data_IF_221466907076
#
_entry.id   IF_221466907076
#
_cell.length_a   1.000
_cell.length_b   1.000
_cell.length_c   1.000
_cell.angle_alpha   90.00
_cell.angle_beta   90.00
_cell.angle_gamma   90.00
#
_symmetry.space_group_name_H-M   'P 1'
#
loop_
_entity.id
_entity.type
_entity.pdbx_description
1 polymer ?
#
# COMPACT_ATOMS: atom_id res chain seq x y z
N UNK A 1 5.87 8.87 2.29
CA UNK A 1 5.61 9.99 1.53
C UNK A 1 7.22 9.86 0.59
N UNK A 2 6.83 9.75 -0.81
CA UNK A 2 8.03 9.09 -1.98
C UNK A 2 8.73 11.16 -1.98
N UNK A 3 9.87 10.43 -2.06
CA UNK A 3 11.30 11.68 -1.79
C UNK A 3 10.72 12.33 -2.95
N UNK A 4 10.98 11.79 -4.59
CA UNK A 4 10.85 12.71 -5.65
C UNK A 4 9.91 13.51 -5.29
N UNK A 5 8.94 12.56 -5.60
CA UNK A 5 7.59 13.47 -6.28
C UNK A 5 6.76 13.88 -5.65
N UNK A 6 6.98 13.59 -3.88
CA UNK A 6 6.38 14.11 -2.68
C UNK A 6 4.84 13.46 -2.66
N UNK A 7 4.90 12.68 -3.54
CA UNK A 7 3.11 12.07 -3.60
C UNK A 7 3.37 10.83 -2.36
N UNK A 8 2.04 10.65 -1.88
CA UNK A 8 1.84 9.70 -0.64
C UNK A 8 1.55 8.31 -1.11
N UNK A 9 1.61 7.56 -0.84
CA UNK A 9 1.25 5.92 -0.78
C UNK A 9 -0.13 5.67 -0.25
N UNK A 10 -0.85 5.81 -1.20
CA UNK A 10 -2.35 5.88 -1.61
C UNK A 10 -3.54 4.83 -1.84
N UNK A 11 -4.76 4.54 -1.47
CA UNK A 11 -5.36 3.17 -2.10
C UNK A 11 -6.62 4.19 -1.71
N UNK A 12 -7.34 3.31 -2.35
CA UNK A 12 -9.06 3.54 -2.93
C UNK A 12 -9.86 2.13 -2.87
N UNK A 13 -11.37 2.34 -2.88
CA UNK A 13 -12.15 1.06 -3.49
C UNK A 13 -12.24 0.82 -4.89
N UNK A 14 -10.97 0.79 -5.20
CA UNK A 14 -11.17 0.67 -7.39
C UNK A 14 -9.78 -0.29 -7.52
N UNK A 15 -10.48 -1.56 -8.12
CA UNK A 15 -9.51 -2.39 -8.23
C UNK A 15 -8.66 -1.80 -9.80
N UNK A 16 -7.77 -2.57 -9.88
CA UNK A 16 -6.56 -2.49 -11.40
C UNK A 16 -7.66 -3.61 -12.26
N UNK A 17 -7.59 -2.80 -13.20
CA UNK A 17 -8.47 -3.57 -14.61
C UNK A 17 -7.56 -4.50 -15.42
N UNK A 18 -6.27 -4.62 -14.97
CA UNK A 18 -5.57 -5.48 -15.64
C UNK A 18 -4.81 -6.31 -14.41
N UNK A 19 -3.91 -7.03 -14.47
CA UNK A 19 -2.78 -8.19 -13.57
C UNK A 19 -3.43 -8.70 -12.66
N UNK A 20 -3.61 -8.70 -11.48
CA UNK A 20 -4.06 -9.59 -10.42
C UNK A 20 -6.20 -9.34 -10.46
N UNK A 21 -6.12 -7.85 -10.77
CA UNK A 21 -7.83 -7.44 -10.42
C UNK A 21 -8.05 -6.96 -9.16
N UNK A 22 -6.69 -7.28 -8.44
CA UNK A 22 -7.05 -6.49 -6.88
C UNK A 22 -7.05 -4.66 -6.88
N UNK A 23 -7.39 -4.92 -5.51
CA UNK A 23 -7.63 -3.08 -5.27
C UNK A 23 -5.90 -2.28 -5.40
N UNK A 24 -6.44 -1.45 -6.20
CA UNK A 24 -5.17 -0.39 -6.54
C UNK A 24 -4.60 0.69 -5.53
N UNK A 25 -3.43 0.75 -6.12
CA UNK A 25 -2.07 1.03 -5.47
C UNK A 25 -1.79 2.32 -5.63
N UNK A 26 -1.77 3.23 -5.33
CA UNK A 26 -1.36 4.90 -6.01
C UNK A 26 -0.01 5.46 -5.44
N UNK A 27 0.04 6.45 -5.89
CA UNK A 27 0.98 8.33 -5.25
C UNK A 27 -0.35 9.06 -5.37
N UNK A 28 -0.71 9.90 -4.12
CA UNK A 28 -1.52 10.64 -4.23
C UNK A 28 -0.72 12.13 -3.64
N UNK A 29 -1.26 13.32 -4.75
CA UNK A 29 0.01 14.71 -4.05
C UNK A 29 -1.15 15.28 -2.54
N UNK A 30 -2.08 15.07 -2.42
CA UNK A 30 -3.02 15.61 -1.40
C UNK A 30 -2.54 15.07 -0.32
N UNK A 31 -2.31 15.92 0.70
CA UNK A 31 -1.25 16.00 2.24
C UNK A 31 -2.03 15.03 3.20
N UNK A 32 -3.34 15.63 3.25
CA UNK A 32 -4.47 15.41 4.14
C UNK A 32 -5.82 14.47 3.71
N UNK A 33 -4.89 13.23 2.78
CA UNK A 33 -6.41 12.32 2.78
C UNK A 33 -6.12 11.17 3.63
N UNK A 34 -7.32 10.91 3.89
CA UNK A 34 -7.64 9.62 4.67
C UNK A 34 -7.27 8.47 4.21
N UNK A 35 -7.28 8.09 2.85
CA UNK A 35 -6.82 6.59 1.71
C UNK A 35 -5.00 7.28 1.69
N UNK A 36 -4.18 8.06 2.95
CA UNK A 36 -3.28 8.09 2.61
C UNK A 36 -2.55 7.70 4.14
N UNK A 37 -3.47 6.69 5.09
CA UNK A 37 -3.18 6.22 6.58
C UNK A 37 -2.86 4.74 6.18
N UNK A 38 -1.33 4.38 6.59
CA UNK A 38 -1.09 3.29 6.58
C UNK A 38 -0.24 2.84 7.96
N UNK A 39 -1.06 2.37 9.09
CA UNK A 39 -0.91 1.80 10.20
C UNK A 39 0.17 0.17 9.95
N UNK A 40 1.38 0.40 10.36
CA UNK A 40 2.46 -0.64 10.62
C UNK A 40 2.07 -1.60 11.73
N UNK A 41 2.19 -2.78 11.50
CA UNK A 41 2.10 -4.04 12.06
C UNK A 41 3.18 -4.69 12.53
N UNK A 42 3.82 -4.76 13.39
CA UNK A 42 4.92 -5.82 14.01
C UNK A 42 4.66 -6.81 15.18
N UNK A 43 5.34 -7.07 15.70
CA UNK A 43 5.34 -8.19 16.81
C UNK A 43 4.23 -7.90 17.99
N UNK A 44 4.78 -6.44 18.77
CA UNK A 44 3.78 -5.96 19.37
C UNK A 44 3.33 -4.00 19.45
N UNK A 45 2.41 -3.84 19.35
CA UNK A 45 2.39 -2.29 19.48
C UNK A 45 3.05 -1.44 20.53
N UNK A 46 3.70 -0.58 20.04
CA UNK A 46 4.39 0.29 21.31
C UNK A 46 6.02 -0.27 20.79
N UNK A 47 6.32 -1.47 20.19
CA UNK A 47 7.76 -1.43 19.98
C UNK A 47 8.60 -0.73 18.78
N UNK A 48 9.68 -0.37 19.25
CA UNK A 48 10.73 0.22 18.52
C UNK A 48 10.86 -0.60 16.78
N UNK A 49 10.41 -0.40 15.68
CA UNK A 49 11.10 -0.86 14.80
C UNK A 49 13.03 -0.67 14.11
N UNK A 50 13.37 -2.33 14.76
CA UNK A 50 14.39 -1.66 14.24
C UNK A 50 14.75 -2.14 12.78
N UNK A 51 15.95 -2.35 12.51
CA UNK A 51 16.25 -1.68 10.74
C UNK A 51 16.51 -3.49 10.41
N UNK A 52 15.85 -3.61 9.22
CA UNK A 52 15.86 -5.67 9.07
C UNK A 52 14.43 -6.01 9.32
N UNK A 53 13.50 -5.43 10.14
CA UNK A 53 12.24 -5.81 10.88
C UNK A 53 11.68 -6.00 9.84
N UNK A 54 10.75 -7.05 9.45
CA UNK A 54 9.57 -7.40 8.81
C UNK A 54 8.63 -7.05 9.29
N UNK A 55 7.64 -5.69 8.32
CA UNK A 55 6.34 -5.07 8.85
C UNK A 55 5.39 -5.59 7.74
N UNK A 56 4.53 -5.26 8.27
CA UNK A 56 3.05 -5.32 7.18
C UNK A 56 2.47 -4.05 7.24
N UNK A 57 1.72 -3.64 6.18
CA UNK A 57 1.18 -2.17 6.02
C UNK A 57 -0.16 -2.41 5.81
N UNK A 58 -1.11 -1.91 6.81
CA UNK A 58 -2.46 -2.27 6.95
C UNK A 58 -3.09 -0.78 6.22
N UNK A 59 -3.92 -0.78 4.85
CA UNK A 59 -4.39 0.22 4.63
C UNK A 59 -5.30 0.78 5.71
N UNK A 60 -5.07 1.77 6.29
CA UNK A 60 -6.30 2.40 7.50
C UNK A 60 -8.06 2.48 7.10
N UNK A 61 -8.28 2.42 5.98
CA UNK A 61 -9.60 2.90 5.49
C UNK A 61 -10.67 0.99 5.15
N UNK A 62 -9.60 0.53 4.30
CA UNK A 62 -9.95 -0.78 3.87
C UNK A 62 -9.50 -2.15 4.38
N UNK A 63 -8.76 -1.90 5.55
CA UNK A 63 -8.33 -2.59 6.51
C UNK A 63 -8.15 -4.09 6.15
N UNK A 64 -7.28 -3.75 4.57
CA UNK A 64 -6.40 -4.50 3.98
C UNK A 64 -4.83 -4.55 3.52
N UNK A 65 -4.31 -5.19 3.22
CA UNK A 65 -2.97 -4.92 3.08
C UNK A 65 -1.96 -4.82 1.75
N UNK A 66 -1.12 -3.82 2.31
CA UNK A 66 0.04 -4.06 0.72
C UNK A 66 0.67 -5.20 0.68
N UNK A 67 0.31 -5.48 -0.63
CA UNK A 67 0.88 -6.75 -0.96
C UNK A 67 1.78 -6.57 -2.40
N UNK A 68 2.40 -7.59 -3.06
CA UNK A 68 3.10 -7.35 -4.55
C UNK A 68 3.23 -9.30 -5.01
N UNK A 69 3.37 -9.56 -5.88
CA UNK A 69 3.37 -10.97 -6.50
C UNK A 69 3.39 -10.56 -7.83
N UNK A 70 3.28 -12.18 -8.79
CA UNK A 70 4.07 -12.08 -10.02
C UNK A 70 2.77 -11.60 -11.21
N UNK A 71 2.76 -10.62 -10.88
CA UNK A 71 1.90 -9.98 -12.05
C UNK A 71 2.45 -8.76 -12.28
N UNK A 72 2.16 -8.05 -13.93
CA UNK A 72 2.32 -6.62 -14.07
C UNK A 72 1.83 -5.98 -13.85
N UNK A 73 2.44 -4.40 -13.73
CA UNK A 73 1.54 -3.37 -13.04
C UNK A 73 1.11 -2.83 -14.52
N UNK A 74 0.27 -1.79 -14.20
CA UNK A 74 -0.79 -1.43 -15.37
C UNK A 74 0.11 -0.36 -16.14
N UNK A 75 0.80 0.49 -15.96
CA UNK A 75 1.53 1.54 -16.94
C UNK A 75 2.98 0.89 -17.15
N UNK A 76 3.98 0.47 -16.60
CA UNK A 76 5.84 0.37 -16.41
C UNK A 76 5.65 -1.35 -16.71
N UNK A 77 4.95 -2.06 -16.89
CA UNK A 77 4.74 -3.42 -16.35
C UNK A 77 6.14 -4.14 -15.98
N UNK A 78 6.44 -3.41 -14.63
CA UNK A 78 7.28 -4.11 -13.38
C UNK A 78 6.12 -5.01 -12.39
N UNK A 79 6.53 -5.43 -11.07
CA UNK A 79 5.75 -6.13 -10.66
C UNK A 79 4.93 -5.35 -10.27
N UNK A 80 3.22 -5.79 -10.28
CA UNK A 80 2.56 -5.20 -9.74
C UNK A 80 2.05 -5.01 -7.85
N UNK A 81 2.06 -4.06 -7.32
CA UNK A 81 1.64 -3.49 -5.93
C UNK A 81 0.32 -3.07 -5.73
N UNK A 82 -0.29 -3.69 -4.92
CA UNK A 82 -1.92 -3.76 -4.47
C UNK A 82 -2.18 -3.99 -3.40
N UNK A 83 -3.53 -3.84 -2.91
CA UNK A 83 -4.13 -4.07 -1.85
C UNK A 83 -4.97 -5.28 -1.51
N UNK A 84 -4.24 -6.40 -0.85
CA UNK A 84 -5.08 -7.58 -0.55
C UNK A 84 -5.30 -7.89 0.99
N UNK A 85 -6.11 -9.24 0.80
CA UNK A 85 -7.10 -9.59 2.04
C UNK A 85 -7.89 -9.13 2.58
N UNK A 86 -8.12 -8.71 3.76
CA UNK A 86 -8.94 -7.91 4.96
C UNK A 86 -8.82 -8.94 6.29
N UNK A 87 -9.59 -8.48 6.89
CA UNK A 87 -10.73 -9.21 7.59
C UNK A 87 -12.39 -9.59 7.51
#
# INVERSE_FOLDING_TARGET
>A
MHEKTKYRLHSHDVPYGSGSGQQSVTGFPNVDDANSYWPGKNAKQGDSIGTGAIIRLQHMKTRKWLHSHLHASPISGNLEVEITGGL
#
